data_IF_727971907919
#
_entry.id   IF_727971907919
#
_cell.length_a   1.000
_cell.length_b   1.000
_cell.length_c   1.000
_cell.angle_alpha   90.00
_cell.angle_beta   90.00
_cell.angle_gamma   90.00
#
_symmetry.space_group_name_H-M   'P 1'
#
loop_
_entity.id
_entity.type
_entity.pdbx_description
1 polymer ?
#
# COMPACT_ATOMS: atom_id res chain seq x y z
N UNK A 1 -13.41 -30.46 6.69
CA UNK A 1 -13.53 -28.78 5.81
C UNK A 1 -14.90 -29.11 4.89
N UNK A 2 -15.56 -29.19 4.60
CA UNK A 2 -16.84 -28.97 3.84
C UNK A 2 -16.94 -27.45 3.17
N UNK A 3 -16.30 -26.96 2.06
CA UNK A 3 -16.60 -26.07 1.73
C UNK A 3 -17.55 -26.10 0.36
N UNK A 4 -19.12 -26.10 1.12
CA UNK A 4 -20.04 -25.36 0.19
C UNK A 4 -20.13 -23.91 -0.64
N UNK A 5 -19.92 -24.31 -1.74
CA UNK A 5 -19.76 -23.24 -2.60
C UNK A 5 -21.14 -22.37 -2.24
N UNK A 6 -21.30 -21.48 -1.60
CA UNK A 6 -22.54 -20.53 -1.96
C UNK A 6 -22.57 -19.44 -3.13
N UNK A 7 -23.43 -19.40 -3.68
CA UNK A 7 -23.80 -18.76 -4.63
C UNK A 7 -23.33 -17.11 -4.84
N UNK A 8 -22.67 -16.70 -5.18
CA UNK A 8 -21.55 -15.24 -4.62
C UNK A 8 -21.44 -14.65 -3.95
N UNK A 9 -22.06 -14.53 -3.13
CA UNK A 9 -22.50 -13.47 -1.76
C UNK A 9 -22.04 -14.45 -0.15
N UNK A 10 -21.83 -13.60 0.88
CA UNK A 10 -21.42 -14.75 2.31
C UNK A 10 -22.65 -14.80 2.75
N UNK A 11 -22.34 -16.19 3.91
CA UNK A 11 -23.32 -16.80 4.14
C UNK A 11 -24.50 -16.08 4.66
N UNK A 12 -24.30 -15.33 5.53
CA UNK A 12 -25.76 -14.12 5.97
C UNK A 12 -26.60 -14.29 4.71
N UNK A 13 -25.78 -13.70 3.79
CA UNK A 13 -26.79 -12.79 2.13
C UNK A 13 -27.47 -14.37 2.17
N UNK A 14 -27.10 -15.68 1.66
CA UNK A 14 -27.71 -16.93 1.49
C UNK A 14 -28.81 -17.07 2.36
N UNK A 15 -28.67 -16.69 3.76
CA UNK A 15 -29.58 -17.28 4.98
C UNK A 15 -31.39 -15.94 4.57
N UNK A 16 -30.95 -14.79 4.06
CA UNK A 16 -31.60 -13.60 3.95
C UNK A 16 -31.68 -14.13 2.74
N UNK A 17 -31.42 -14.25 1.67
CA UNK A 17 -31.67 -14.19 0.49
C UNK A 17 -33.08 -15.48 0.20
N UNK A 18 -32.38 -17.00 0.94
CA UNK A 18 -33.96 -18.34 1.28
C UNK A 18 -34.58 -17.88 1.90
N UNK A 19 -34.46 -17.49 3.20
CA UNK A 19 -36.00 -16.78 3.91
C UNK A 19 -36.89 -16.21 3.70
N UNK A 20 -36.37 -14.93 2.77
CA UNK A 20 -37.17 -14.38 2.07
C UNK A 20 -37.68 -14.80 0.69
N UNK A 21 -37.17 -15.97 -0.20
CA UNK A 21 -37.38 -16.54 -1.18
C UNK A 21 -38.77 -17.44 -0.75
N UNK A 22 -38.53 -18.25 0.28
CA UNK A 22 -39.46 -18.49 1.03
C UNK A 22 -40.76 -17.90 1.64
N UNK A 23 -40.56 -17.07 2.10
CA UNK A 23 -42.05 -15.69 2.56
C UNK A 23 -42.85 -15.53 1.14
N UNK A 24 -41.75 -15.58 -0.19
CA UNK A 24 -42.73 -15.09 -1.26
C UNK A 24 -43.70 -16.20 -1.78
N UNK A 25 -42.77 -17.38 -1.64
CA UNK A 25 -44.01 -18.86 -2.02
C UNK A 25 -44.49 -18.70 -1.12
N UNK A 26 -44.58 -18.70 -0.03
CA UNK A 26 -45.71 -19.20 1.34
C UNK A 26 -46.51 -17.87 0.97
N UNK A 27 -46.39 -16.44 0.79
CA UNK A 27 -47.36 -15.74 0.52
C UNK A 27 -48.17 -15.87 -0.50
N UNK A 28 -47.52 -15.73 -1.66
CA UNK A 28 -48.14 -16.10 -3.24
C UNK A 28 -49.46 -17.37 -3.19
N UNK A 29 -49.19 -18.36 -2.52
CA UNK A 29 -50.32 -19.84 -2.41
C UNK A 29 -50.46 -19.33 -1.03
N UNK A 30 -50.78 -18.48 -0.14
CA UNK A 30 -51.18 -18.92 1.30
C UNK A 30 -53.02 -18.84 1.04
N UNK A 31 -53.60 -18.52 -0.01
CA UNK A 31 -55.04 -18.54 -0.64
C UNK A 31 -54.96 -19.96 -1.44
N UNK A 32 -55.63 -20.93 -0.95
CA UNK A 32 -56.28 -21.57 -1.71
C UNK A 32 -57.06 -21.59 -2.71
N UNK A 33 -57.20 -22.29 -3.99
CA UNK A 33 -58.81 -22.24 -4.46
C UNK A 33 -59.59 -21.98 -4.43
N UNK A 34 -59.95 -22.85 -2.94
CA UNK A 34 -61.42 -22.81 -1.91
C UNK A 34 -61.63 -21.30 -1.71
N UNK A 35 -60.40 -20.76 -1.55
CA UNK A 35 -60.81 -19.90 -0.96
C UNK A 35 -61.35 -18.73 -2.08
N UNK A 36 -60.67 -18.80 -3.27
CA UNK A 36 -61.16 -18.39 -4.63
C UNK A 36 -62.74 -18.55 -5.04
N UNK A 37 -63.19 -20.07 -5.09
CA UNK A 37 -64.10 -20.68 -5.04
C UNK A 37 -65.49 -20.12 -4.61
N UNK A 38 -65.03 -19.66 -2.65
CA UNK A 38 -66.49 -18.57 -2.07
C UNK A 38 -66.34 -17.42 -2.24
N UNK A 39 -65.62 -17.14 -2.93
CA UNK A 39 -65.42 -15.82 -3.63
C UNK A 39 -66.06 -15.33 -4.99
N UNK A 40 -65.67 -16.32 -6.08
CA UNK A 40 -66.17 -15.91 -7.24
C UNK A 40 -67.31 -17.55 -7.47
N UNK A 41 -68.02 -18.12 -6.77
CA UNK A 41 -68.94 -19.32 -7.13
C UNK A 41 -69.52 -19.34 -8.01
N UNK A 42 -70.20 -18.18 -8.75
CA UNK A 42 -70.76 -18.08 -9.88
C UNK A 42 -69.93 -18.25 -11.15
N UNK A 43 -68.68 -18.02 -11.32
CA UNK A 43 -67.79 -18.60 -12.28
C UNK A 43 -67.00 -19.84 -12.34
N UNK A 44 -66.81 -19.92 -10.71
CA UNK A 44 -66.25 -21.71 -10.88
C UNK A 44 -67.49 -22.63 -11.36
N UNK A 45 -68.19 -22.26 -11.11
CA UNK A 45 -69.61 -23.02 -11.51
C UNK A 45 -69.67 -22.94 -13.27
N UNK A 46 -69.89 -22.45 -13.91
CA UNK A 46 -69.93 -21.62 -15.18
C UNK A 46 -68.61 -22.30 -15.71
N UNK A 47 -67.50 -22.16 -15.57
CA UNK A 47 -66.30 -22.59 -15.85
C UNK A 47 -65.23 -23.11 -14.73
N UNK A 48 -65.35 -23.98 -14.15
CA UNK A 48 -64.23 -23.99 -12.84
C UNK A 48 -63.22 -24.55 -13.88
N UNK A 49 -62.65 -24.74 -15.13
CA UNK A 49 -60.73 -25.04 -15.62
C UNK A 49 -60.45 -23.65 -15.62
N UNK A 50 -61.26 -22.55 -16.36
CA UNK A 50 -61.34 -21.46 -16.30
C UNK A 50 -60.77 -20.39 -15.19
N UNK A 51 -61.46 -20.63 -14.70
CA UNK A 51 -61.29 -20.30 -12.71
C UNK A 51 -59.71 -20.93 -12.30
N UNK A 52 -59.71 -22.08 -12.46
CA UNK A 52 -58.55 -22.69 -11.91
C UNK A 52 -57.07 -22.13 -12.70
N UNK A 53 -57.47 -21.98 -13.84
CA UNK A 53 -56.41 -21.20 -14.71
C UNK A 53 -56.09 -19.84 -14.40
N UNK A 54 -56.90 -19.35 -14.17
CA UNK A 54 -56.83 -17.61 -13.77
C UNK A 54 -56.27 -17.65 -12.52
N UNK A 55 -56.54 -18.29 -11.11
CA UNK A 55 -56.12 -18.77 -10.08
C UNK A 55 -54.95 -19.28 -9.88
N UNK A 56 -53.91 -19.86 -10.88
CA UNK A 56 -52.65 -20.21 -10.63
C UNK A 56 -52.46 -18.93 -11.86
N UNK A 57 -52.63 -18.20 -12.40
CA UNK A 57 -51.90 -17.17 -13.29
C UNK A 57 -51.59 -16.30 -12.19
N UNK A 58 -52.85 -15.82 -11.81
CA UNK A 58 -52.64 -14.30 -10.95
C UNK A 58 -51.79 -15.04 -9.33
N UNK A 59 -51.22 -15.82 -8.63
CA UNK A 59 -50.74 -16.62 -7.99
C UNK A 59 -49.32 -16.51 -8.38
N UNK A 60 -49.00 -17.19 -10.17
CA UNK A 60 -47.88 -16.85 -10.62
C UNK A 60 -47.04 -15.62 -10.98
N UNK A 61 -48.14 -14.90 -11.02
CA UNK A 61 -47.86 -13.42 -11.27
C UNK A 61 -47.78 -12.92 -10.04
N UNK A 62 -48.61 -12.32 -9.05
CA UNK A 62 -48.22 -12.12 -7.81
C UNK A 62 -46.59 -12.50 -7.12
N UNK A 63 -46.37 -13.90 -7.13
CA UNK A 63 -44.51 -14.50 -6.93
C UNK A 63 -43.45 -13.95 -8.04
N UNK A 64 -43.77 -13.71 -9.22
CA UNK A 64 -42.97 -13.01 -10.34
C UNK A 64 -42.81 -11.50 -10.12
N UNK A 65 -43.74 -10.81 -9.93
CA UNK A 65 -44.23 -9.56 -9.62
C UNK A 65 -43.15 -9.07 -8.06
N UNK A 66 -43.41 -9.84 -7.40
CA UNK A 66 -42.82 -9.50 -5.72
C UNK A 66 -41.78 -9.92 -6.08
N UNK A 67 -41.06 -11.15 -7.05
CA UNK A 67 -39.50 -11.55 -7.13
C UNK A 67 -39.07 -10.53 -7.34
N UNK A 68 -39.13 -9.93 -8.69
CA UNK A 68 -38.87 -8.98 -9.48
C UNK A 68 -38.60 -7.41 -8.50
N UNK A 69 -40.01 -6.78 -7.89
CA UNK A 69 -39.67 -5.96 -6.79
C UNK A 69 -38.74 -5.99 -6.00
N UNK A 70 -38.31 -7.08 -5.23
CA UNK A 70 -37.43 -7.22 -4.14
C UNK A 70 -35.72 -7.04 -5.03
N UNK A 71 -36.22 -7.47 -6.38
CA UNK A 71 -34.43 -7.57 -6.88
C UNK A 71 -34.02 -6.37 -7.15
N UNK A 72 -35.19 -5.35 -7.86
CA UNK A 72 -35.19 -3.81 -8.00
C UNK A 72 -34.18 -3.60 -6.62
N UNK A 73 -35.44 -3.55 -5.55
CA UNK A 73 -34.74 -3.18 -4.08
C UNK A 73 -33.01 -3.32 -3.69
N UNK A 74 -33.30 -4.80 -4.11
CA UNK A 74 -31.61 -5.32 -3.97
C UNK A 74 -30.30 -4.97 -4.68
N UNK A 75 -31.01 -4.58 -5.83
CA UNK A 75 -30.01 -3.93 -6.81
C UNK A 75 -29.52 -2.02 -6.14
N UNK A 76 -31.04 -1.20 -5.85
CA UNK A 76 -31.11 0.05 -5.59
C UNK A 76 -30.09 0.35 -3.90
N UNK A 77 -30.04 -0.75 -3.21
CA UNK A 77 -29.47 -0.74 -1.60
C UNK A 77 -28.15 -1.30 -1.94
N UNK A 78 -27.77 -1.89 -3.06
CA UNK A 78 -26.55 -2.37 -3.32
C UNK A 78 -26.39 -4.10 -1.63
N UNK A 79 -27.77 -4.40 -1.91
CA UNK A 79 -27.89 -5.21 -0.34
C UNK A 79 -26.76 -6.13 -0.06
N UNK A 80 -26.47 -7.02 -0.94
CA UNK A 80 -25.76 -8.24 -0.95
C UNK A 80 -24.49 -7.81 -0.40
N UNK A 81 -23.86 -6.93 -1.01
CA UNK A 81 -22.64 -5.86 -0.95
C UNK A 81 -22.43 -5.50 0.36
N UNK A 82 -23.89 -4.83 1.37
CA UNK A 82 -24.04 -4.50 2.52
C UNK A 82 -24.50 -5.62 3.48
N UNK A 83 -25.13 -6.57 3.21
CA UNK A 83 -25.16 -7.69 4.12
C UNK A 83 -23.81 -8.60 4.04
N UNK A 84 -22.59 -8.71 2.86
CA UNK A 84 -21.16 -9.26 3.67
C UNK A 84 -20.41 -8.26 3.67
N UNK A 85 -20.33 -7.14 3.75
CA UNK A 85 -19.56 -6.37 4.67
C UNK A 85 -20.23 -6.43 6.33
N UNK A 86 -21.59 -6.28 6.37
CA UNK A 86 -21.87 -6.83 7.48
C UNK A 86 -21.11 -8.13 8.34
N UNK A 87 -21.53 -9.61 7.19
CA UNK A 87 -21.08 -10.38 7.72
C UNK A 87 -19.15 -10.11 8.17
N UNK A 88 -18.22 -9.91 7.32
CA UNK A 88 -16.89 -9.55 7.54
C UNK A 88 -16.92 -9.03 8.94
N UNK A 89 -17.48 -7.98 8.98
CA UNK A 89 -17.35 -6.77 10.49
C UNK A 89 -17.66 -7.83 11.60
N UNK A 90 -18.95 -8.64 11.67
CA UNK A 90 -18.97 -9.65 12.65
C UNK A 90 -17.97 -10.75 12.74
N UNK A 91 -17.35 -11.31 11.56
CA UNK A 91 -16.30 -12.14 11.74
C UNK A 91 -15.69 -11.29 12.35
N UNK A 92 -14.99 -10.20 12.07
CA UNK A 92 -13.93 -9.77 12.35
C UNK A 92 -13.78 -9.44 14.03
N UNK A 93 -15.10 -8.69 14.75
CA UNK A 93 -15.24 -8.53 15.84
C UNK A 93 -15.11 -9.57 16.73
N UNK A 94 -15.80 -10.97 16.27
CA UNK A 94 -15.32 -12.01 16.77
C UNK A 94 -13.80 -13.06 16.89
N UNK A 95 -13.48 -12.55 15.85
CA UNK A 95 -11.82 -12.65 16.15
C UNK A 95 -11.45 -11.78 17.00
N UNK A 96 -11.29 -10.36 17.10
CA UNK A 96 -10.52 -9.78 17.76
C UNK A 96 -11.29 -9.72 19.21
N UNK A 97 -12.88 -9.98 19.71
CA UNK A 97 -12.94 -11.22 20.87
C UNK A 97 -12.00 -11.86 21.49
N UNK A 98 -12.11 -12.83 20.61
CA UNK A 98 -11.21 -14.00 20.64
C UNK A 98 -9.72 -13.98 20.62
N UNK A 99 -9.33 -12.88 20.33
CA UNK A 99 -7.95 -12.76 20.39
C UNK A 99 -7.79 -11.89 22.08
N UNK A 100 -8.22 -11.11 22.56
CA UNK A 100 -8.25 -10.07 23.90
C UNK A 100 -8.03 -9.01 23.23
N UNK A 101 -7.97 -8.37 22.41
CA UNK A 101 -7.34 -7.43 21.48
C UNK A 101 -8.97 -6.30 21.62
N UNK A 102 -9.46 -6.47 22.55
CA UNK A 102 -10.57 -5.70 22.52
C UNK A 102 -9.75 -3.70 22.67
N UNK A 103 -9.56 -3.30 21.44
CA UNK A 103 -9.19 -2.10 21.65
C UNK A 103 -10.38 -1.02 22.40
N UNK A 104 -9.52 0.19 22.79
CA UNK A 104 -10.82 0.96 23.68
C UNK A 104 -11.49 1.98 22.09
N UNK A 105 -11.40 1.50 20.79
CA UNK A 105 -12.63 2.12 19.75
C UNK A 105 -13.65 1.17 20.09
N UNK A 106 -14.49 0.90 20.98
CA UNK A 106 -15.53 0.35 20.73
C UNK A 106 -16.72 1.55 20.34
N UNK A 107 -17.52 1.12 19.91
CA UNK A 107 -18.53 1.97 19.50
C UNK A 107 -19.22 2.29 20.78
N UNK A 108 -19.88 3.51 21.14
CA UNK A 108 -21.08 3.17 22.02
C UNK A 108 -21.91 4.34 21.43
N UNK A 109 -23.36 3.65 22.47
CA UNK A 109 -24.66 4.63 22.02
C UNK A 109 -24.23 6.09 22.41
N UNK A 110 -23.57 7.02 23.32
CA UNK A 110 -23.13 8.26 23.26
C UNK A 110 -22.20 8.47 22.97
N UNK A 111 -21.42 7.67 21.99
CA UNK A 111 -20.05 8.45 21.03
C UNK A 111 -20.31 10.08 20.67
N UNK A 112 -18.88 10.78 21.78
CA UNK A 112 -18.82 12.01 21.18
C UNK A 112 -18.27 11.91 19.42
N UNK A 113 -18.80 13.08 18.98
CA UNK A 113 -18.44 13.17 17.51
C UNK A 113 -17.05 13.25 17.31
N UNK A 114 -16.18 14.13 18.29
CA UNK A 114 -14.90 14.01 18.09
C UNK A 114 -13.97 12.26 18.69
N UNK A 115 -14.49 11.98 19.39
CA UNK A 115 -14.21 10.48 19.81
C UNK A 115 -14.08 9.29 18.65
N UNK A 116 -15.69 9.74 17.76
CA UNK A 116 -15.57 9.27 16.34
C UNK A 116 -14.47 9.37 15.37
N UNK A 117 -14.69 10.64 14.99
CA UNK A 117 -13.23 11.28 14.13
C UNK A 117 -11.68 10.52 14.68
N UNK A 118 -11.62 11.02 16.33
CA UNK A 118 -10.40 10.27 16.15
C UNK A 118 -10.25 8.93 16.34
N UNK A 119 -11.11 7.78 16.17
CA UNK A 119 -11.33 6.28 15.87
C UNK A 119 -11.03 6.22 14.76
N UNK A 120 -10.69 7.46 13.55
CA UNK A 120 -10.86 7.09 12.70
C UNK A 120 -9.76 7.40 11.79
N UNK A 121 -9.08 8.72 12.34
CA UNK A 121 -7.70 9.72 11.97
C UNK A 121 -6.86 9.19 12.64
N UNK A 122 -7.04 8.63 13.86
CA UNK A 122 -5.54 8.07 14.71
C UNK A 122 -4.90 7.25 13.95
N UNK A 123 -5.08 6.18 13.80
CA UNK A 123 -5.03 4.90 12.88
C UNK A 123 -3.85 5.15 11.33
N UNK A 124 -4.50 6.40 10.87
CA UNK A 124 -3.99 6.98 9.48
C UNK A 124 -2.89 7.66 10.16
N UNK A 125 -2.97 8.72 11.71
CA UNK A 125 -2.02 9.20 11.49
C UNK A 125 -0.50 8.40 12.29
N UNK A 126 -1.03 7.24 12.86
CA UNK A 126 0.17 6.33 13.72
C UNK A 126 0.74 6.08 11.89
N UNK A 127 0.01 5.20 11.14
CA UNK A 127 0.30 4.62 9.72
C UNK A 127 1.14 6.34 9.23
N UNK A 128 1.39 7.12 8.99
CA UNK A 128 1.98 8.58 8.40
C UNK A 128 3.18 8.57 9.28
N UNK A 129 2.91 8.75 10.21
CA UNK A 129 3.95 8.69 11.39
C UNK A 129 5.10 7.71 11.08
N UNK A 130 4.55 6.69 11.00
CA UNK A 130 5.90 5.57 11.21
C UNK A 130 6.70 5.60 9.79
N UNK A 131 5.31 5.63 8.81
CA UNK A 131 6.59 5.97 7.30
C UNK A 131 7.38 7.13 7.08
N UNK A 132 7.09 8.48 8.03
CA UNK A 132 8.01 9.50 8.25
C UNK A 132 9.32 8.95 9.01
N UNK A 133 9.14 8.28 10.29
CA UNK A 133 10.14 7.80 10.75
C UNK A 133 11.10 7.04 9.95
N UNK A 134 10.42 6.02 9.44
CA UNK A 134 11.17 5.00 8.49
C UNK A 134 12.33 6.23 7.48
N UNK A 135 11.51 6.84 6.59
CA UNK A 135 12.51 8.33 6.02
C UNK A 135 13.16 8.82 6.52
N UNK A 136 13.06 9.00 7.74
CA UNK A 136 14.27 10.21 8.36
C UNK A 136 15.12 9.40 8.93
N UNK A 137 14.56 8.12 9.59
CA UNK A 137 16.05 6.89 9.50
C UNK A 137 17.03 6.87 8.30
N UNK A 138 16.23 6.93 7.37
CA UNK A 138 17.33 6.38 5.92
C UNK A 138 18.05 7.23 5.67
N UNK A 139 17.02 8.90 5.61
CA UNK A 139 18.46 10.33 5.16
C UNK A 139 19.39 10.56 6.49
N UNK A 140 18.87 10.38 7.56
CA UNK A 140 20.07 10.20 8.99
C UNK A 140 21.54 9.11 8.58
N UNK A 141 21.14 8.04 7.96
CA UNK A 141 22.17 7.00 7.23
C UNK A 141 22.78 7.52 6.44
N UNK A 142 21.85 7.89 5.32
CA UNK A 142 22.51 8.42 4.43
C UNK A 142 23.89 9.69 4.55
N UNK A 143 22.70 10.46 5.48
CA UNK A 143 23.85 11.76 5.79
C UNK A 143 25.18 11.29 6.49
N UNK A 144 25.08 10.54 7.53
CA UNK A 144 26.60 9.71 8.01
C UNK A 144 26.90 9.14 7.29
N UNK A 145 26.64 8.37 6.50
CA UNK A 145 28.12 7.89 5.03
C UNK A 145 28.68 9.19 4.29
N UNK A 146 27.63 9.80 3.71
CA UNK A 146 28.01 10.95 3.53
C UNK A 146 29.61 12.09 3.78
N UNK A 147 28.60 12.11 5.46
CA UNK A 147 29.57 12.74 6.26
C UNK A 147 31.06 11.80 6.18
N UNK A 148 31.18 10.68 6.82
CA UNK A 148 31.60 9.86 6.57
C UNK A 148 33.05 9.96 5.48
N UNK A 149 32.58 9.97 4.26
CA UNK A 149 33.12 10.29 2.98
C UNK A 149 33.81 11.07 2.91
N UNK A 150 33.07 12.56 3.23
CA UNK A 150 33.73 13.59 3.33
C UNK A 150 35.06 13.82 4.45
N UNK A 151 34.76 13.27 5.31
CA UNK A 151 36.23 13.36 6.25
C UNK A 151 37.21 12.38 5.52
N UNK A 152 36.58 11.74 4.82
CA UNK A 152 37.62 10.37 4.29
C UNK A 152 38.70 11.69 2.96
N UNK A 153 37.99 12.30 2.10
CA UNK A 153 38.09 12.98 1.23
C UNK A 153 39.14 14.00 1.51
N UNK A 154 39.14 14.92 2.47
CA UNK A 154 39.76 15.92 3.38
C UNK A 154 40.85 15.07 3.92
N UNK A 155 40.72 13.88 4.48
CA UNK A 155 42.28 13.64 4.86
C UNK A 155 42.90 13.08 3.82
N UNK A 156 42.48 12.94 2.35
CA UNK A 156 43.19 12.21 1.19
C UNK A 156 43.72 14.12 0.77
N UNK A 157 43.06 14.95 0.57
CA UNK A 157 43.30 15.67 0.62
C UNK A 157 44.48 16.84 1.54
N UNK A 158 43.98 16.03 2.58
CA UNK A 158 45.48 16.96 3.48
C UNK A 158 46.64 16.38 3.34
N UNK A 159 46.77 14.70 3.06
CA UNK A 159 48.21 13.87 3.04
C UNK A 159 48.63 14.41 1.38
N UNK A 160 47.39 14.72 0.24
CA UNK A 160 48.46 15.00 -0.59
C UNK A 160 48.84 16.44 -0.50
N UNK A 161 48.03 17.33 0.19
CA UNK A 161 49.01 18.68 0.23
C UNK A 161 49.99 19.11 1.13
N UNK A 162 50.35 17.85 1.84
CA UNK A 162 51.50 17.79 2.78
C UNK A 162 52.74 17.29 1.87
N UNK A 163 52.54 16.21 1.00
CA UNK A 163 53.24 15.54 -0.08
C UNK A 163 53.60 17.19 -1.27
N UNK A 164 53.22 17.28 -1.54
CA UNK A 164 53.00 18.44 -2.47
C UNK A 164 54.08 19.98 -1.56
N UNK A 165 54.26 20.08 -0.68
CA UNK A 165 54.55 20.93 0.39
C UNK A 165 55.98 20.09 0.39
N UNK A 166 56.03 19.19 0.82
CA UNK A 166 57.41 18.38 0.99
C UNK A 166 57.82 18.35 -0.65
N UNK A 167 57.56 18.46 -2.10
CA UNK A 167 58.04 18.06 -2.78
C UNK A 167 58.45 19.42 -3.06
N UNK A 168 57.77 20.40 -3.11
CA UNK A 168 58.31 21.99 -3.29
C UNK A 168 59.44 22.30 -1.98
N UNK A 169 59.61 21.70 -1.11
CA UNK A 169 60.63 21.87 0.26
C UNK A 169 61.93 21.14 -0.71
N UNK A 170 61.88 20.29 -1.08
CA UNK A 170 63.11 19.88 -1.86
C UNK A 170 63.22 20.18 -2.88
N UNK A 171 62.63 20.45 -4.01
CA UNK A 171 63.19 21.58 -5.15
C UNK A 171 64.00 23.12 -4.67
N UNK A 172 62.98 23.44 -3.44
CA UNK A 172 63.69 24.89 -3.10
C UNK A 172 65.27 24.54 -2.53
N UNK A 173 65.41 23.59 -2.04
CA UNK A 173 66.89 23.02 -1.46
C UNK A 173 67.66 22.66 -2.28
N UNK A 174 66.94 21.53 -3.29
CA UNK A 174 67.94 21.48 -4.56
C UNK A 174 68.20 23.20 -5.88
N UNK A 175 67.62 23.75 -5.90
CA UNK A 175 67.71 25.00 -5.86
C UNK A 175 68.69 25.38 -5.49
N UNK A 176 69.01 25.73 -3.72
CA UNK A 176 69.95 26.64 -3.28
C UNK A 176 70.99 25.73 -3.16
N UNK A 177 71.11 24.47 -3.24
CA UNK A 177 72.17 23.60 -3.49
C UNK A 177 72.73 23.82 -4.84
N UNK A 178 71.97 24.15 -5.85
CA UNK A 178 72.62 24.28 -7.28
C UNK A 178 72.97 25.82 -7.35
N UNK A 179 72.20 26.91 -6.61
CA UNK A 179 73.14 28.01 -6.99
C UNK A 179 74.17 28.47 -6.21
N UNK A 180 74.57 27.28 -5.21
CA UNK A 180 76.38 27.55 -4.31
C UNK A 180 76.93 27.14 -5.09
N UNK A 181 76.69 26.04 -6.36
CA UNK A 181 78.04 25.32 -7.13
C UNK A 181 78.86 26.19 -7.63
N UNK A 182 79.99 26.77 -7.33
CA UNK A 182 81.02 27.49 -8.11
C UNK A 182 81.00 27.32 -9.33
N UNK A 183 80.40 27.34 -10.05
CA UNK A 183 80.46 28.16 -11.94
C UNK A 183 81.16 28.23 -11.95
N UNK A 184 81.92 29.52 -11.63
CA UNK A 184 83.49 29.78 -12.49
C UNK A 184 84.30 28.86 -12.17
N UNK A 185 84.44 27.86 -11.23
CA UNK A 185 85.44 27.01 -11.04
C UNK A 185 84.92 25.87 -11.96
N UNK A 186 83.63 25.08 -12.31
CA UNK A 186 83.75 24.56 -13.00
C UNK A 186 83.95 25.00 -14.65
N UNK A 187 83.18 26.25 -15.02
CA UNK A 187 84.36 26.68 -15.92
C UNK A 187 85.45 26.89 -16.34
N UNK A 188 86.00 27.04 -15.45
CA UNK A 188 87.55 27.18 -15.18
C UNK A 188 88.31 25.34 -15.89
N UNK A 189 87.47 24.47 -14.56
CA UNK A 189 87.96 23.29 -15.38
C UNK A 189 87.73 23.14 -16.54
N UNK A 190 86.57 22.93 -17.14
CA UNK A 190 85.80 23.16 -18.15
C UNK A 190 87.11 23.28 -19.37
N UNK A 191 87.75 24.52 -19.19
CA UNK A 191 88.08 25.24 -19.92
C UNK A 191 89.78 24.50 -20.29
N UNK A 192 89.92 23.95 -18.67
CA UNK A 192 91.11 23.13 -18.54
C UNK A 192 91.15 21.76 -19.41
N UNK A 193 90.53 21.39 -19.09
CA UNK A 193 89.93 20.15 -19.90
C UNK A 193 89.78 20.15 -21.78
N UNK A 194 89.62 21.33 -21.98
CA UNK A 194 89.00 21.44 -23.29
C UNK A 194 90.73 21.71 -24.16
N UNK A 195 91.20 22.74 -23.74
CA UNK A 195 93.25 23.16 -23.54
C UNK A 195 93.55 22.00 -23.44
N UNK A 196 93.53 20.93 -22.62
CA UNK A 196 94.58 19.75 -22.28
C UNK A 196 94.07 18.32 -23.64
N UNK A 197 92.55 18.80 -23.86
CA UNK A 197 91.83 18.11 -25.34
C UNK A 197 91.85 18.11 -26.74
N UNK A 198 92.69 19.27 -27.12
CA UNK A 198 92.67 19.91 -27.88
C UNK A 198 93.74 19.17 -28.43
N UNK A 199 94.13 18.33 -29.12
CA UNK A 199 95.35 18.14 -30.17
C UNK A 199 95.85 19.15 -30.79
N UNK A 200 97.22 18.81 -29.93
CA UNK A 200 98.65 20.41 -30.33
C UNK A 200 98.75 19.77 -31.98
N UNK A 201 98.29 20.03 -32.77
CA UNK A 201 98.53 20.71 -34.26
C UNK A 201 100.29 20.96 -34.62
N UNK A 202 101.14 20.30 -34.25
CA UNK A 202 102.60 20.91 -34.54
C UNK A 202 102.93 20.42 -35.79
N UNK A 203 103.48 21.80 -36.63
CA UNK A 203 103.72 22.05 -37.58
C UNK A 203 103.29 20.69 -38.95
#
# INVERSE_FOLDING_TARGET
MSSRIHSGGSRRWSYFHSALELAIQRSAHKWKFEDFAECFPQYVEEDREGAMQTFNQVADYIEAATKRDFENVFKEYDLQNNIDILDKIVSDAKARKASGKIGPSVWTTNLHPRSAVCGRTIPILEAQAERLRESLAELEAENLALVSDLEGKLGEINGLRTRSIRILDQFDETHEAWSNVPMDEIQAWTAQIAETTTPTLRS
#
